data_IF_552227809896
#
_entry.id   IF_552227809896
#
_cell.length_a   1.000
_cell.length_b   1.000
_cell.length_c   1.000
_cell.angle_alpha   90.00
_cell.angle_beta   90.00
_cell.angle_gamma   90.00
#
_symmetry.space_group_name_H-M   'P 1'
#
loop_
_entity.id
_entity.type
_entity.pdbx_description
1 polymer ?
#
# COMPACT_ATOMS: atom_id res chain seq x y z
N UNK A 1 -25.66 8.99 5.00
CA UNK A 1 -25.65 8.13 3.88
C UNK A 1 -25.21 9.06 2.86
N UNK A 2 -25.56 10.43 2.22
CA UNK A 2 -25.10 10.62 1.43
C UNK A 2 -23.47 11.49 0.77
N UNK A 3 -22.98 12.13 2.25
CA UNK A 3 -21.61 11.86 2.48
C UNK A 3 -20.38 10.32 1.89
N UNK A 4 -20.92 9.27 2.56
CA UNK A 4 -20.14 8.54 2.26
C UNK A 4 -20.06 7.67 0.87
N UNK A 5 -21.72 8.08 0.11
CA UNK A 5 -22.08 8.19 -1.27
C UNK A 5 -21.49 8.71 -2.23
N UNK A 6 -21.11 9.94 -1.48
CA UNK A 6 -20.29 10.94 -2.45
C UNK A 6 -18.91 10.67 -2.29
N UNK A 7 -18.70 10.61 -1.33
CA UNK A 7 -17.26 9.84 -1.08
C UNK A 7 -16.32 8.61 -1.79
N UNK A 8 -17.43 7.73 -1.90
CA UNK A 8 -16.70 6.61 -2.56
C UNK A 8 -17.19 7.00 -4.12
N UNK A 9 -18.12 8.01 -4.83
CA UNK A 9 -17.77 7.85 -5.95
C UNK A 9 -16.93 9.15 -6.34
N UNK A 10 -16.58 10.02 -5.34
CA UNK A 10 -15.69 10.52 -5.81
C UNK A 10 -13.91 9.80 -5.72
N UNK A 11 -13.63 8.64 -5.23
CA UNK A 11 -12.67 8.47 -5.25
C UNK A 11 -12.50 7.36 -6.42
N UNK A 12 -13.96 7.05 -7.45
CA UNK A 12 -13.41 7.15 -9.07
C UNK A 12 -12.82 8.05 -9.45
N UNK A 13 -12.62 9.96 -9.15
CA UNK A 13 -11.68 10.52 -9.94
C UNK A 13 -10.06 10.43 -8.95
N UNK A 14 -10.20 9.82 -8.04
CA UNK A 14 -8.81 9.83 -7.42
C UNK A 14 -8.03 8.62 -8.47
N UNK A 15 -6.48 9.47 -8.36
CA UNK A 15 -5.44 8.54 -9.28
C UNK A 15 -5.47 7.16 -8.53
N UNK A 16 -4.89 6.26 -9.39
CA UNK A 16 -4.40 5.05 -8.41
C UNK A 16 -3.17 4.99 -8.63
N UNK A 17 -2.38 4.26 -7.27
CA UNK A 17 -1.57 4.16 -7.47
C UNK A 17 -0.52 3.19 -8.00
N UNK A 18 -1.13 2.28 -8.64
CA UNK A 18 -0.90 1.15 -9.30
C UNK A 18 0.07 1.23 -10.52
N UNK A 19 -0.58 2.80 -11.49
CA UNK A 19 0.89 3.20 -12.36
C UNK A 19 1.83 3.14 -12.11
N UNK A 20 2.47 4.47 -10.66
CA UNK A 20 3.30 4.68 -10.19
C UNK A 20 4.56 3.57 -9.55
N UNK A 21 3.53 2.50 -9.33
CA UNK A 21 3.79 1.23 -8.60
C UNK A 21 5.04 0.23 -9.50
N UNK A 22 3.82 0.45 -10.74
CA UNK A 22 4.67 -0.32 -12.11
C UNK A 22 5.73 0.35 -12.70
N UNK A 23 5.48 1.73 -12.60
CA UNK A 23 6.86 2.54 -12.89
C UNK A 23 8.23 2.57 -12.48
N UNK A 24 7.88 2.67 -11.13
CA UNK A 24 9.34 2.45 -10.25
C UNK A 24 9.46 0.70 -10.48
N UNK A 25 8.72 -0.15 -10.46
CA UNK A 25 9.26 -1.40 -10.50
C UNK A 25 9.86 -1.67 -11.75
N UNK A 26 9.83 -1.36 -12.69
CA UNK A 26 10.56 -1.05 -13.83
C UNK A 26 11.74 -0.27 -14.16
N UNK A 27 11.73 0.65 -13.72
CA UNK A 27 12.93 1.52 -12.99
C UNK A 27 14.07 0.57 -12.72
N UNK A 28 13.47 -0.09 -11.28
CA UNK A 28 14.46 -1.24 -10.68
C UNK A 28 15.17 -1.85 -11.34
N UNK A 29 14.16 -2.39 -12.07
CA UNK A 29 14.27 -3.98 -13.69
C UNK A 29 15.22 -3.67 -14.39
N UNK A 30 15.50 -2.36 -14.78
CA UNK A 30 16.37 -2.01 -15.67
C UNK A 30 17.61 -1.76 -14.88
N UNK A 31 17.43 -0.86 -13.92
CA UNK A 31 18.91 -0.68 -13.03
C UNK A 31 19.55 -1.80 -12.66
N UNK A 32 18.24 -3.27 -12.11
CA UNK A 32 18.80 -4.44 -11.31
C UNK A 32 19.25 -5.39 -12.50
N UNK A 33 18.96 -5.50 -13.63
CA UNK A 33 19.13 -6.16 -14.90
C UNK A 33 21.08 -6.45 -15.04
N UNK A 34 21.35 -5.70 -15.14
CA UNK A 34 23.19 -5.93 -14.85
C UNK A 34 23.65 -6.68 -13.48
N UNK A 35 22.90 -6.36 -12.68
CA UNK A 35 23.57 -7.31 -11.51
C UNK A 35 22.59 -9.12 -11.17
N UNK A 36 21.57 -9.35 -12.40
CA UNK A 36 20.79 -10.19 -11.94
C UNK A 36 21.90 -11.05 -12.48
N UNK A 37 21.65 -12.55 -12.02
CA UNK A 37 22.28 -13.71 -12.93
C UNK A 37 21.33 -13.76 -14.29
N UNK A 38 21.80 -14.70 -15.27
CA UNK A 38 20.90 -14.96 -16.41
C UNK A 38 19.81 -15.18 -16.70
N UNK A 39 19.88 -16.59 -15.60
CA UNK A 39 19.05 -17.45 -15.35
C UNK A 39 17.64 -16.58 -14.85
N UNK A 40 17.88 -15.78 -13.80
CA UNK A 40 16.58 -15.15 -13.24
C UNK A 40 16.31 -13.47 -14.00
N UNK A 41 16.92 -13.13 -14.66
CA UNK A 41 17.39 -11.69 -15.47
C UNK A 41 15.22 -11.62 -16.02
N UNK A 42 15.31 -12.96 -17.06
CA UNK A 42 13.48 -12.82 -17.54
C UNK A 42 12.70 -12.97 -16.80
N UNK A 43 12.81 -13.37 -15.63
CA UNK A 43 11.74 -13.53 -14.57
C UNK A 43 11.12 -12.47 -13.89
N UNK A 44 12.39 -11.99 -13.83
CA UNK A 44 12.54 -10.30 -12.32
C UNK A 44 12.70 -8.91 -13.06
N UNK A 45 12.87 -9.20 -14.46
CA UNK A 45 13.65 -7.81 -14.91
C UNK A 45 12.69 -7.82 -16.20
N UNK A 46 12.36 -8.81 -16.79
CA UNK A 46 11.62 -9.17 -17.80
C UNK A 46 12.83 -9.05 -18.72
N UNK A 47 12.55 -9.93 -20.32
CA UNK A 47 13.25 -10.27 -21.43
C UNK A 47 13.86 -8.45 -21.93
N UNK A 48 13.71 -7.69 -22.36
CA UNK A 48 13.97 -6.04 -21.88
C UNK A 48 13.16 -5.16 -21.40
N UNK A 49 13.61 -5.14 -20.20
CA UNK A 49 13.27 -3.82 -18.89
C UNK A 49 13.74 -2.51 -19.79
N UNK A 50 14.50 -1.85 -20.56
CA UNK A 50 14.18 -1.10 -21.24
C UNK A 50 12.92 -0.54 -22.18
N UNK A 51 13.04 -1.65 -22.81
CA UNK A 51 11.80 -1.25 -23.83
C UNK A 51 10.22 -1.30 -23.02
N UNK A 52 10.23 -2.78 -21.77
CA UNK A 52 9.15 -1.87 -21.15
C UNK A 52 9.05 -0.56 -19.92
N UNK A 53 10.10 -0.23 -19.86
CA UNK A 53 10.01 1.40 -19.29
C UNK A 53 9.25 2.00 -19.82
N UNK A 54 10.01 2.15 -21.17
CA UNK A 54 9.77 3.07 -22.50
C UNK A 54 8.16 2.91 -22.68
N UNK A 55 7.77 1.89 -22.39
CA UNK A 55 6.20 1.64 -23.04
C UNK A 55 5.40 2.27 -22.02
N UNK A 56 6.03 2.00 -20.72
CA UNK A 56 4.82 2.66 -19.46
C UNK A 56 5.12 4.15 -19.41
N UNK A 57 6.19 4.56 -19.91
CA UNK A 57 6.20 5.94 -20.03
C UNK A 57 5.86 6.63 -20.80
N UNK A 58 5.25 6.25 -22.45
CA UNK A 58 4.51 6.29 -23.27
C UNK A 58 2.95 6.55 -23.14
N UNK A 59 2.71 5.39 -21.87
CA UNK A 59 1.37 5.53 -21.61
C UNK A 59 0.72 6.83 -20.92
N UNK A 60 1.51 7.64 -20.26
CA UNK A 60 1.53 8.74 -18.97
C UNK A 60 1.58 10.31 -19.97
N UNK A 61 0.58 10.70 -20.00
CA UNK A 61 0.63 12.01 -20.46
C UNK A 61 1.76 12.90 -20.51
N UNK A 62 2.24 13.52 -21.61
CA UNK A 62 3.31 14.33 -20.83
C UNK A 62 3.62 15.16 -20.31
N UNK A 63 2.45 15.82 -19.92
CA UNK A 63 2.35 17.12 -18.76
C UNK A 63 1.71 16.25 -17.60
N UNK A 64 1.85 14.93 -17.13
CA UNK A 64 1.82 14.28 -16.04
C UNK A 64 3.42 13.70 -15.22
N UNK A 65 4.21 13.58 -16.62
CA UNK A 65 5.87 13.53 -16.24
C UNK A 65 5.99 14.36 -15.65
N UNK A 66 6.67 13.82 -14.49
CA UNK A 66 7.99 15.11 -13.39
C UNK A 66 9.07 15.40 -14.59
N UNK A 67 10.11 16.09 -14.48
CA UNK A 67 11.38 15.91 -15.09
C UNK A 67 12.08 15.10 -15.05
N UNK A 68 12.47 14.14 -14.00
CA UNK A 68 13.12 13.53 -14.42
C UNK A 68 12.69 12.10 -15.15
N UNK A 69 11.29 11.90 -14.72
CA UNK A 69 10.84 10.67 -15.91
C UNK A 69 10.25 11.01 -17.23
N UNK A 70 10.64 12.36 -17.52
CA UNK A 70 10.69 12.71 -19.06
C UNK A 70 12.15 12.97 -19.78
N UNK A 71 13.36 13.02 -18.62
CA UNK A 71 14.50 12.88 -18.88
C UNK A 71 14.74 11.53 -18.98
N UNK A 72 14.32 10.43 -18.66
CA UNK A 72 13.87 8.92 -18.70
C UNK A 72 13.50 8.79 -19.90
N UNK A 73 12.14 8.91 -20.23
CA UNK A 73 11.58 8.90 -21.76
C UNK A 73 12.57 9.17 -22.93
N UNK A 74 13.28 10.83 -23.10
CA UNK A 74 14.20 11.38 -24.07
C UNK A 74 15.30 10.09 -23.79
N UNK A 75 15.73 10.10 -23.02
CA UNK A 75 17.12 8.50 -23.19
C UNK A 75 16.73 7.59 -23.78
N UNK A 76 15.56 7.04 -22.71
CA UNK A 76 15.12 5.90 -23.49
C UNK A 76 14.57 5.47 -25.02
N UNK A 77 14.19 6.87 -26.05
CA UNK A 77 13.17 6.74 -26.74
C UNK A 77 14.54 6.94 -28.11
N UNK A 78 14.22 6.29 -28.96
CA UNK A 78 15.10 6.19 -30.38
C UNK A 78 14.64 7.43 -31.22
N UNK A 79 13.34 7.83 -30.91
CA UNK A 79 12.63 8.25 -32.38
C UNK A 79 13.31 9.89 -31.77
N UNK A 80 13.64 10.56 -32.91
CA UNK A 80 13.47 11.77 -32.52
C UNK A 80 12.68 12.93 -32.02
N UNK A 81 11.57 12.82 -33.06
CA UNK A 81 10.52 13.53 -32.67
C UNK A 81 9.88 13.38 -31.48
N UNK A 82 9.54 11.87 -30.83
CA UNK A 82 9.68 11.51 -29.34
C UNK A 82 10.17 12.58 -27.98
N UNK A 83 11.60 12.32 -28.49
CA UNK A 83 12.84 12.95 -27.82
C UNK A 83 12.68 14.12 -27.58
N UNK A 84 12.34 15.34 -28.73
CA UNK A 84 12.03 16.81 -28.57
C UNK A 84 10.99 16.89 -28.12
N UNK A 85 9.51 16.19 -28.00
CA UNK A 85 8.49 16.13 -27.68
C UNK A 85 8.54 16.11 -26.05
N UNK A 86 9.27 14.91 -25.95
CA UNK A 86 9.32 14.79 -24.26
C UNK A 86 10.36 16.06 -23.57
N UNK A 87 11.44 16.54 -24.15
CA UNK A 87 12.04 17.67 -23.69
C UNK A 87 11.47 19.29 -24.02
N UNK A 88 10.46 19.08 -24.65
CA UNK A 88 9.83 20.39 -25.26
C UNK A 88 9.50 21.60 -23.80
N UNK A 89 8.65 20.82 -22.99
CA UNK A 89 8.56 21.43 -22.02
C UNK A 89 9.73 22.13 -20.92
N UNK A 90 9.55 23.30 -20.27
CA UNK A 90 10.54 23.71 -19.11
C UNK A 90 10.60 22.52 -17.97
N UNK A 91 12.10 22.38 -17.71
CA UNK A 91 12.34 21.60 -16.30
C UNK A 91 12.01 22.62 -15.14
N UNK A 92 11.42 22.10 -13.87
CA UNK A 92 11.15 22.71 -12.87
C UNK A 92 12.76 23.19 -12.28
N UNK A 93 13.52 21.73 -12.49
CA UNK A 93 15.19 21.67 -12.32
C UNK A 93 15.91 22.54 -12.93
N UNK A 94 16.46 23.23 -12.64
CA UNK A 94 17.25 24.37 -13.14
C UNK A 94 18.30 23.53 -13.41
N UNK A 95 19.37 22.54 -12.54
CA UNK A 95 20.38 21.75 -12.60
C UNK A 95 20.65 20.63 -13.39
N UNK A 96 19.33 20.41 -13.72
CA UNK A 96 19.14 19.32 -15.27
C UNK A 96 18.86 19.77 -16.55
N UNK A 97 18.68 21.31 -16.74
CA UNK A 97 18.64 21.69 -17.99
C UNK A 97 19.64 21.22 -18.81
N UNK A 98 21.00 21.46 -18.51
CA UNK A 98 22.14 21.30 -19.61
C UNK A 98 21.96 19.78 -20.01
N UNK A 99 21.77 18.83 -19.12
CA UNK A 99 21.60 17.18 -19.75
C UNK A 99 20.36 17.22 -20.52
N UNK A 100 19.39 17.88 -20.44
CA UNK A 100 17.77 18.10 -21.54
C UNK A 100 18.59 18.62 -22.52
N UNK A 101 19.45 19.75 -22.80
CA UNK A 101 19.81 20.25 -23.79
C UNK A 101 20.95 19.41 -24.48
N UNK A 102 21.78 18.46 -24.22
CA UNK A 102 22.71 17.26 -24.31
C UNK A 102 21.58 16.28 -24.84
N UNK A 103 20.92 15.95 -24.33
CA UNK A 103 19.95 14.52 -24.94
C UNK A 103 18.85 15.51 -25.83
N UNK A 104 18.59 16.92 -26.12
CA UNK A 104 17.92 16.78 -27.53
C UNK A 104 18.39 17.03 -28.94
N UNK A 105 20.02 17.16 -28.64
CA UNK A 105 20.97 17.31 -29.55
C UNK A 105 21.73 15.89 -29.98
N UNK A 106 21.28 14.59 -29.25
CA UNK A 106 22.27 13.81 -29.15
C UNK A 106 21.51 13.55 -30.45
N UNK A 107 22.17 12.61 -31.71
CA UNK A 107 21.88 11.79 -32.57
C UNK A 107 22.14 10.72 -32.53
N UNK A 108 21.97 9.50 -33.32
CA UNK A 108 21.87 7.89 -33.02
C UNK A 108 23.64 7.91 -33.44
N UNK A 109 24.52 9.09 -34.10
CA UNK A 109 25.73 8.47 -34.00
C UNK A 109 26.49 9.56 -33.04
N UNK A 110 26.29 10.11 -32.22
CA UNK A 110 26.63 10.94 -31.51
C UNK A 110 27.50 10.14 -31.06
N UNK A 111 28.85 10.10 -30.03
CA UNK A 111 30.44 9.60 -29.50
C UNK A 111 30.35 10.49 -28.40
N UNK A 112 30.46 9.57 -27.11
CA UNK A 112 30.31 10.59 -25.94
C UNK A 112 31.53 10.85 -25.52
N UNK A 113 31.38 12.64 -25.06
CA UNK A 113 32.67 13.58 -25.33
C UNK A 113 32.70 13.91 -23.63
N UNK A 114 34.50 14.31 -23.72
CA UNK A 114 34.65 15.03 -21.94
C UNK A 114 33.34 15.52 -21.16
N UNK A 115 32.80 16.86 -22.28
CA UNK A 115 31.91 17.45 -21.89
C UNK A 115 30.75 16.82 -21.29
N UNK A 116 30.20 15.44 -22.05
CA UNK A 116 29.18 15.11 -21.76
C UNK A 116 29.46 14.09 -20.10
N UNK A 117 30.72 13.50 -20.22
CA UNK A 117 30.86 13.03 -18.91
C UNK A 117 31.12 13.90 -17.73
N UNK A 118 31.20 15.46 -17.84
CA UNK A 118 30.95 16.35 -16.87
C UNK A 118 29.41 16.27 -16.88
N UNK A 119 29.36 16.84 -17.54
CA UNK A 119 27.42 16.86 -17.33
C UNK A 119 27.02 15.11 -16.41
N UNK A 120 27.45 13.91 -16.88
CA UNK A 120 27.24 12.89 -16.06
C UNK A 120 27.36 12.69 -14.99
N UNK A 121 28.46 13.57 -13.96
CA UNK A 121 28.99 14.00 -12.47
C UNK A 121 28.17 14.48 -11.92
N UNK A 122 27.18 15.17 -12.37
CA UNK A 122 26.09 16.10 -11.57
C UNK A 122 25.47 15.18 -10.61
N UNK A 123 25.20 15.60 -9.12
CA UNK A 123 25.39 14.82 -8.21
C UNK A 123 23.55 14.93 -8.00
N UNK A 124 22.63 15.70 -8.92
CA UNK A 124 21.44 15.63 -9.19
C UNK A 124 20.92 14.53 -9.65
N UNK A 125 21.64 13.32 -10.52
CA UNK A 125 21.36 12.44 -11.53
C UNK A 125 21.45 11.17 -10.49
N UNK A 126 20.37 10.68 -10.53
CA UNK A 126 20.27 9.31 -9.88
C UNK A 126 21.31 7.90 -10.82
N UNK A 127 21.26 6.90 -10.10
CA UNK A 127 22.27 6.26 -11.15
C UNK A 127 21.30 5.30 -12.18
N UNK A 128 19.97 5.43 -12.54
CA UNK A 128 19.26 5.12 -13.76
C UNK A 128 19.07 6.05 -14.61
N UNK A 129 19.31 7.30 -14.55
CA UNK A 129 19.01 8.68 -15.15
C UNK A 129 20.53 8.74 -15.50
N UNK A 130 21.43 8.63 -14.94
CA UNK A 130 22.64 8.42 -15.21
C UNK A 130 23.17 7.83 -16.25
N UNK A 131 23.03 6.38 -16.13
CA UNK A 131 23.07 5.38 -16.73
C UNK A 131 22.82 5.40 -18.33
N UNK A 132 21.30 5.64 -18.35
CA UNK A 132 20.30 5.75 -19.48
C UNK A 132 20.43 7.06 -20.16
N UNK A 133 21.08 7.78 -19.72
CA UNK A 133 21.30 9.26 -20.20
C UNK A 133 22.85 9.39 -21.00
N UNK A 134 23.91 8.78 -20.27
CA UNK A 134 25.20 8.34 -20.88
C UNK A 134 24.91 7.18 -22.06
N UNK A 135 24.53 6.43 -22.13
CA UNK A 135 23.73 5.56 -23.48
C UNK A 135 23.58 6.65 -24.18
N UNK A 136 22.38 6.78 -24.40
CA UNK A 136 21.91 7.93 -25.23
C UNK A 136 22.96 9.13 -26.06
N UNK A 137 23.95 9.26 -24.74
CA UNK A 137 24.58 10.11 -25.54
C UNK A 137 25.88 9.64 -25.80
N UNK A 138 26.07 8.15 -26.33
CA UNK A 138 26.76 7.59 -27.26
C UNK A 138 28.03 6.81 -26.51
N UNK A 139 27.73 6.64 -24.99
CA UNK A 139 28.57 5.73 -24.38
C UNK A 139 28.48 4.45 -24.24
N UNK A 140 29.22 3.23 -24.31
CA UNK A 140 29.19 2.01 -24.31
C UNK A 140 29.01 1.33 -22.76
N UNK A 141 28.57 0.45 -22.35
CA UNK A 141 27.15 0.05 -21.16
C UNK A 141 28.63 0.31 -20.50
N UNK A 142 29.95 0.05 -20.93
CA UNK A 142 30.77 -0.89 -19.62
C UNK A 142 31.58 0.84 -19.58
N UNK A 143 30.93 2.13 -20.06
CA UNK A 143 31.59 2.83 -20.03
C UNK A 143 30.70 4.20 -18.97
N UNK A 144 29.57 3.41 -19.63
CA UNK A 144 28.32 4.16 -18.41
C UNK A 144 28.22 3.49 -16.93
N UNK A 145 28.72 2.67 -16.56
CA UNK A 145 29.14 1.46 -14.94
C UNK A 145 29.80 2.33 -14.66
N UNK A 146 29.68 3.35 -13.54
CA UNK A 146 30.81 3.56 -12.39
C UNK A 146 30.61 2.37 -11.69
N UNK A 147 31.61 2.29 -10.60
CA UNK A 147 31.61 1.67 -9.23
C UNK A 147 30.25 1.49 -8.57
N UNK A 148 29.74 2.87 -8.22
CA UNK A 148 28.68 3.09 -7.28
C UNK A 148 27.36 2.83 -8.06
N UNK A 149 27.20 2.92 -9.23
CA UNK A 149 26.19 2.86 -9.93
C UNK A 149 25.97 1.10 -9.97
N UNK A 150 27.52 0.53 -10.00
CA UNK A 150 27.48 -1.37 -9.83
C UNK A 150 26.94 -1.25 -8.28
N UNK A 151 27.15 -0.46 -7.37
CA UNK A 151 26.52 -0.65 -6.23
C UNK A 151 24.79 -0.65 -6.12
N UNK A 152 24.89 0.19 -6.29
CA UNK A 152 23.11 0.84 -7.02
C UNK A 152 22.54 -0.73 -7.54
N UNK A 153 22.89 -1.02 -8.95
CA UNK A 153 22.57 -1.96 -9.39
C UNK A 153 22.39 -3.24 -8.54
N UNK A 154 23.36 -3.74 -7.56
CA UNK A 154 23.37 -4.69 -6.66
C UNK A 154 22.06 -4.62 -5.38
N UNK A 155 21.95 -3.56 -4.83
CA UNK A 155 20.89 -2.93 -3.98
C UNK A 155 19.67 -3.29 -4.79
N UNK A 156 19.23 -2.78 -6.11
CA UNK A 156 18.11 -2.64 -6.75
C UNK A 156 17.66 -4.03 -6.96
N UNK A 157 18.80 -5.00 -7.12
CA UNK A 157 18.11 -6.51 -7.68
C UNK A 157 17.96 -7.02 -6.31
N UNK A 158 18.27 -6.65 -5.07
CA UNK A 158 18.29 -7.67 -3.68
C UNK A 158 16.51 -6.63 -3.37
N UNK A 159 16.57 -5.19 -3.57
CA UNK A 159 14.99 -5.17 -3.33
C UNK A 159 14.22 -5.67 -4.20
N UNK A 160 14.27 -5.61 -5.54
CA UNK A 160 14.02 -6.42 -6.31
C UNK A 160 12.99 -7.70 -6.16
N UNK A 161 14.06 -8.61 -6.03
CA UNK A 161 14.09 -10.12 -5.43
C UNK A 161 13.21 -10.05 -4.49
N UNK A 162 13.35 -9.59 -3.51
CA UNK A 162 12.64 -8.97 -2.10
C UNK A 162 11.22 -9.13 -2.92
N UNK A 163 10.64 -8.16 -3.56
CA UNK A 163 9.46 -7.84 -3.81
C UNK A 163 8.65 -8.03 -4.39
N UNK A 164 9.29 -9.24 -5.24
CA UNK A 164 8.58 -10.26 -6.01
C UNK A 164 8.25 -11.41 -5.56
N UNK A 165 9.72 -12.06 -5.10
CA UNK A 165 9.66 -13.46 -4.68
C UNK A 165 9.00 -13.77 -2.76
N UNK A 166 9.02 -11.96 -1.78
CA UNK A 166 8.26 -12.49 -0.78
C UNK A 166 6.78 -12.55 -0.98
N UNK A 167 5.74 -11.63 -1.76
CA UNK A 167 4.82 -12.47 -2.01
C UNK A 167 4.39 -13.75 -2.64
N UNK A 168 5.40 -13.92 -3.83
CA UNK A 168 5.09 -15.49 -3.73
C UNK A 168 5.21 -16.32 -3.01
N UNK A 169 6.42 -16.67 -2.48
CA UNK A 169 6.40 -17.34 -1.05
C UNK A 169 5.17 -17.12 -0.41
N UNK A 170 4.52 -16.19 0.46
CA UNK A 170 3.84 -15.85 1.27
C UNK A 170 2.33 -16.25 0.40
N UNK A 171 2.22 -16.48 -0.73
CA UNK A 171 0.72 -16.63 -1.70
C UNK A 171 1.06 -18.38 -1.92
N UNK A 172 2.23 -18.66 -1.94
CA UNK A 172 1.89 -20.38 -2.40
C UNK A 172 1.92 -21.29 -0.81
N UNK A 173 2.63 -20.61 0.29
CA UNK A 173 2.12 -21.44 1.67
C UNK A 173 0.86 -21.00 1.81
N UNK A 174 0.58 -19.68 1.45
CA UNK A 174 -1.13 -19.36 2.02
C UNK A 174 -2.12 -20.55 1.20
N UNK A 175 -1.71 -20.92 0.02
CA UNK A 175 -2.60 -21.63 -0.82
C UNK A 175 -2.37 -22.80 -0.25
N UNK A 176 -1.34 -23.68 0.02
CA UNK A 176 -1.51 -24.80 0.97
C UNK A 176 -1.83 -25.27 1.90
N UNK A 177 -1.46 -23.81 2.98
CA UNK A 177 -2.49 -24.06 4.22
C UNK A 177 -4.16 -23.56 4.01
N UNK A 178 -4.56 -22.62 3.22
CA UNK A 178 -6.21 -22.58 2.89
C UNK A 178 -6.04 -24.24 2.43
N UNK A 179 -6.04 -24.89 1.73
CA UNK A 179 -6.73 -26.23 1.05
C UNK A 179 -5.98 -27.10 2.33
N UNK A 180 -5.08 -27.07 2.99
CA UNK A 180 -5.37 -28.12 4.20
C UNK A 180 -6.19 -27.53 4.79
N UNK A 181 -6.92 -26.54 5.19
CA UNK A 181 -7.39 -26.15 6.32
C UNK A 181 -9.04 -26.75 5.60
N UNK A 182 -9.28 -25.85 4.54
CA UNK A 182 -10.55 -26.49 3.94
C UNK A 182 -10.67 -28.08 3.66
N UNK A 183 -9.80 -29.08 3.89
CA UNK A 183 -9.80 -30.11 3.32
C UNK A 183 -9.99 -30.82 4.97
N UNK A 184 -9.58 -30.69 5.63
CA UNK A 184 -9.71 -30.77 7.01
C UNK A 184 -10.77 -30.54 8.05
N UNK A 185 -11.61 -29.14 7.30
CA UNK A 185 -12.70 -28.71 7.42
C UNK A 185 -13.88 -30.40 6.93
N UNK A 186 -13.15 -30.46 5.63
CA UNK A 186 -14.62 -31.21 4.87
C UNK A 186 -14.47 -32.61 5.77
N UNK A 187 -13.23 -33.51 6.02
CA UNK A 187 -12.94 -34.60 6.45
C UNK A 187 -13.66 -34.36 8.12
N UNK A 188 -14.18 -32.96 8.94
CA UNK A 188 -14.30 -32.59 10.03
C UNK A 188 -13.33 -33.12 10.88
N UNK A 189 -11.88 -32.67 10.95
CA UNK A 189 -10.87 -33.37 11.50
C UNK A 189 -10.74 -32.25 12.22
N UNK A 190 -11.30 -31.04 12.35
CA UNK A 190 -10.81 -29.90 12.78
C UNK A 190 -12.33 -29.38 13.81
N UNK A 191 -12.03 -28.90 15.21
CA UNK A 191 -12.55 -29.00 16.34
C UNK A 191 -13.93 -27.91 16.25
N UNK A 192 -15.02 -27.57 16.51
CA UNK A 192 -15.86 -26.86 16.70
C UNK A 192 -15.03 -25.15 16.96
N UNK A 193 -15.71 -24.66 16.54
CA UNK A 193 -15.30 -22.99 16.30
C UNK A 193 -16.18 -22.49 18.16
N UNK A 194 -15.08 -22.18 19.00
CA UNK A 194 -15.08 -21.41 20.14
C UNK A 194 -16.64 -20.70 20.01
N UNK A 195 -17.78 -20.17 20.83
CA UNK A 195 -19.05 -19.56 21.06
C UNK A 195 -18.08 -17.83 20.96
N UNK A 196 -18.90 -17.06 19.63
CA UNK A 196 -18.56 -16.04 19.32
C UNK A 196 -18.95 -15.25 20.59
N UNK A 197 -18.09 -14.24 21.46
CA UNK A 197 -18.54 -13.62 23.11
C UNK A 197 -17.97 -12.05 22.30
N UNK A 198 -18.79 -10.77 22.52
CA UNK A 198 -18.76 -9.31 22.58
C UNK A 198 -20.05 -9.00 23.33
N UNK A 199 -19.58 -7.63 23.36
CA UNK A 199 -20.41 -6.69 23.85
C UNK A 199 -22.20 -6.95 23.89
N UNK A 200 -23.09 -6.55 24.42
CA UNK A 200 -24.62 -6.88 24.82
C UNK A 200 -24.98 -5.59 23.92
N UNK A 201 -24.13 -5.12 23.53
CA UNK A 201 -24.91 -3.72 22.46
C UNK A 201 -25.94 -4.53 21.06
N UNK A 202 -27.03 -3.39 20.78
CA UNK A 202 -28.01 -3.57 19.90
C UNK A 202 -27.10 -2.90 18.82
N UNK A 203 -28.20 -3.36 17.42
CA UNK A 203 -27.89 -2.43 16.17
C UNK A 203 -27.73 -0.78 16.14
N UNK A 204 -28.47 -0.48 17.24
CA UNK A 204 -29.15 1.41 17.10
C UNK A 204 -27.07 1.39 17.57
N UNK A 205 -26.83 0.95 18.76
CA UNK A 205 -25.87 1.69 19.36
C UNK A 205 -24.64 1.27 18.18
N UNK A 206 -24.42 0.15 17.62
CA UNK A 206 -23.20 0.15 16.80
C UNK A 206 -23.10 1.24 16.04
N UNK A 207 -24.45 1.67 15.11
CA UNK A 207 -24.73 2.51 14.39
C UNK A 207 -24.59 4.04 14.98
N UNK A 208 -24.29 4.21 15.90
CA UNK A 208 -24.15 5.28 16.45
C UNK A 208 -22.72 5.57 16.84
N UNK A 209 -22.52 4.70 16.72
CA UNK A 209 -20.31 3.81 17.27
C UNK A 209 -19.94 3.98 15.38
N UNK A 210 -20.57 3.60 14.57
CA UNK A 210 -19.95 4.11 13.57
C UNK A 210 -20.37 4.80 12.38
N UNK A 211 -21.82 5.08 12.36
CA UNK A 211 -21.82 6.32 12.04
C UNK A 211 -22.20 7.47 12.73
N UNK A 212 -22.13 7.87 13.68
CA UNK A 212 -21.97 8.96 14.27
C UNK A 212 -20.48 9.05 14.90
N UNK A 213 -20.05 8.33 15.26
CA UNK A 213 -18.32 8.70 16.03
C UNK A 213 -17.30 8.57 14.42
N UNK A 214 -17.36 6.96 14.11
CA UNK A 214 -16.56 7.13 13.37
C UNK A 214 -16.51 7.84 12.16
N UNK A 215 -18.05 7.94 11.45
CA UNK A 215 -17.81 8.38 10.19
C UNK A 215 -18.29 9.99 10.06
N UNK A 216 -19.23 10.55 11.11
CA UNK A 216 -19.53 11.86 10.95
C UNK A 216 -18.54 12.74 12.16
N UNK A 217 -18.26 12.22 13.15
CA UNK A 217 -17.05 13.08 14.17
C UNK A 217 -15.93 12.75 13.46
N UNK A 218 -15.61 11.80 13.39
CA UNK A 218 -13.66 11.04 13.04
C UNK A 218 -13.33 11.74 11.67
N UNK A 219 -14.69 11.21 10.54
CA UNK A 219 -13.92 11.35 9.11
C UNK A 219 -14.97 12.82 8.42
N UNK A 220 -15.59 13.52 9.14
CA UNK A 220 -16.13 15.03 8.55
C UNK A 220 -15.88 15.75 9.93
N UNK A 221 -16.30 15.73 10.93
CA UNK A 221 -16.39 16.82 11.74
C UNK A 221 -14.91 17.69 12.11
N UNK A 222 -14.03 16.17 12.60
CA UNK A 222 -13.00 16.50 13.35
C UNK A 222 -12.01 16.93 12.14
N UNK A 223 -11.69 16.14 10.87
CA UNK A 223 -10.88 16.67 10.09
C UNK A 223 -11.24 18.10 9.76
N UNK A 224 -12.34 18.71 9.43
CA UNK A 224 -12.90 20.06 8.80
C UNK A 224 -12.55 21.08 10.20
N UNK A 225 -12.06 20.44 11.08
CA UNK A 225 -11.38 21.94 12.28
C UNK A 225 -9.88 21.37 12.66
N UNK A 226 -9.37 20.27 12.58
CA UNK A 226 -8.18 19.74 12.63
C UNK A 226 -7.45 20.06 11.75
N UNK A 227 -7.51 19.43 10.18
CA UNK A 227 -6.57 19.52 9.27
C UNK A 227 -5.63 21.17 9.41
N UNK A 228 -6.80 22.20 9.20
CA UNK A 228 -6.24 23.62 9.02
C UNK A 228 -5.32 23.65 10.15
N UNK A 229 -5.13 23.38 11.05
CA UNK A 229 -3.78 23.72 12.35
C UNK A 229 -2.93 22.92 11.83
N UNK A 230 -3.71 21.56 11.69
CA UNK A 230 -2.03 20.65 11.53
C UNK A 230 -1.17 21.19 10.20
N UNK A 231 -1.67 21.53 8.97
CA UNK A 231 -1.41 22.17 7.98
C UNK A 231 -0.06 23.46 8.37
N UNK A 232 -0.94 24.32 8.79
CA UNK A 232 -0.22 25.41 9.08
C UNK A 232 1.03 25.43 10.14
N UNK A 233 0.92 24.53 10.83
CA UNK A 233 2.09 23.94 12.35
C UNK A 233 3.14 23.31 11.50
N UNK A 234 2.80 22.09 10.38
CA UNK A 234 3.52 21.10 9.88
C UNK A 234 4.05 21.35 8.41
N UNK A 235 3.06 22.47 7.33
CA UNK A 235 3.75 22.51 6.23
C UNK A 235 4.75 22.62 5.79
N UNK A 236 5.81 23.35 6.54
CA UNK A 236 6.84 24.24 6.68
C UNK A 236 8.40 22.83 6.74
N UNK A 237 8.03 21.61 7.42
CA UNK A 237 8.52 20.54 7.28
C UNK A 237 9.34 20.10 6.33
N UNK A 238 11.00 19.19 6.17
CA UNK A 238 11.04 19.00 5.49
C UNK A 238 11.17 17.35 4.71
N UNK A 239 10.72 17.03 3.34
CA UNK A 239 10.97 15.27 3.35
C UNK A 239 10.25 15.30 3.20
N UNK A 240 8.67 15.43 3.34
CA UNK A 240 7.41 14.95 3.37
C UNK A 240 7.12 14.42 4.98
N UNK A 241 7.61 15.02 5.86
CA UNK A 241 7.60 14.75 7.31
C UNK A 241 6.66 15.34 7.62
N UNK A 242 6.14 16.85 7.51
CA UNK A 242 5.10 17.46 7.95
C UNK A 242 3.74 16.46 7.59
N UNK A 243 3.62 15.99 6.89
CA UNK A 243 2.37 15.32 5.70
C UNK A 243 2.53 14.36 6.74
N UNK A 244 3.40 13.28 6.46
CA UNK A 244 3.64 12.22 7.98
C UNK A 244 2.94 12.14 9.30
N UNK A 245 3.26 13.42 9.88
CA UNK A 245 2.73 13.92 11.08
C UNK A 245 1.71 14.18 10.97
N UNK A 246 1.02 14.92 9.80
CA UNK A 246 -0.33 14.96 9.81
C UNK A 246 -1.58 14.06 9.52
N UNK A 247 -0.70 12.88 9.08
CA UNK A 247 -1.32 11.62 8.75
C UNK A 247 -1.97 11.14 10.26
N UNK A 248 -0.39 11.19 11.03
CA UNK A 248 -0.77 10.51 12.30
C UNK A 248 -1.80 10.93 13.74
N UNK A 249 -1.91 12.89 13.34
CA UNK A 249 -3.06 13.37 14.22
C UNK A 249 -4.06 13.29 13.62
N UNK A 250 -4.10 13.36 12.15
CA UNK A 250 -5.24 13.10 11.62
C UNK A 250 -5.69 11.66 12.32
N UNK A 251 -5.28 10.78 12.14
CA UNK A 251 -5.63 9.38 12.23
C UNK A 251 -5.72 9.18 13.66
N UNK A 252 -4.90 9.21 14.90
CA UNK A 252 -5.50 9.69 16.28
C UNK A 252 -6.54 10.26 16.79
N UNK A 253 -6.69 11.82 15.72
CA UNK A 253 -8.00 12.46 16.42
C UNK A 253 -9.46 12.19 15.60
N UNK A 254 -8.70 11.31 14.58
CA UNK A 254 -10.58 10.34 13.36
C UNK A 254 -10.70 9.35 14.59
N UNK A 255 -9.46 8.50 15.75
CA UNK A 255 -10.32 7.52 16.28
C UNK A 255 -10.46 8.07 17.91
N UNK A 256 -10.39 8.90 18.54
CA UNK A 256 -11.09 9.62 19.89
C UNK A 256 -12.43 9.43 19.50
N UNK A 257 -13.50 10.27 19.10
CA UNK A 257 -15.13 9.71 18.96
C UNK A 257 -15.41 8.22 19.01
N UNK A 258 -15.19 7.42 18.23
CA UNK A 258 -15.47 6.12 18.22
C UNK A 258 -15.57 5.68 19.60
N UNK A 259 -13.75 5.51 20.40
CA UNK A 259 -13.73 4.96 21.24
C UNK A 259 -13.73 5.85 22.75
N UNK A 260 -14.18 7.01 22.27
CA UNK A 260 -15.20 7.81 23.61
C UNK A 260 -16.47 6.81 23.36
N UNK A 261 -17.58 7.23 22.41
CA UNK A 261 -18.67 6.27 22.44
C UNK A 261 -18.60 4.82 22.89
N UNK A 262 -17.50 4.22 22.34
CA UNK A 262 -17.81 2.89 22.99
C UNK A 262 -17.20 2.65 24.43
N UNK A 263 -16.71 3.52 24.79
CA UNK A 263 -16.04 3.54 26.37
C UNK A 263 -17.44 3.46 27.08
N UNK A 264 -18.55 4.63 27.07
CA UNK A 264 -19.48 5.17 26.95
C UNK A 264 -20.38 4.00 26.98
N UNK A 265 -20.67 3.09 26.11
CA UNK A 265 -21.64 2.20 25.83
C UNK A 265 -20.94 0.76 26.45
N UNK A 266 -19.89 0.73 26.66
CA UNK A 266 -19.39 -0.05 27.43
C UNK A 266 -19.30 -0.12 28.85
N UNK A 267 -19.20 1.23 29.05
CA UNK A 267 -19.62 1.12 30.80
C UNK A 267 -21.12 1.35 31.39
N UNK A 268 -22.08 1.44 30.53
CA UNK A 268 -23.54 1.56 30.56
C UNK A 268 -24.06 -0.60 31.00
N UNK A 269 -23.13 -1.11 30.41
CA UNK A 269 -23.17 -2.92 30.35
C UNK A 269 -23.47 -3.32 31.86
N UNK A 270 -23.79 -4.27 31.93
CA UNK A 270 -24.11 -4.78 33.53
C UNK A 270 -23.09 -5.51 33.65
N UNK A 271 -21.71 -5.44 34.99
CA UNK A 271 -20.77 -5.75 35.05
C UNK A 271 -20.88 -7.14 35.84
N UNK A 272 -21.78 -7.80 35.69
CA UNK A 272 -22.38 -9.30 36.11
C UNK A 272 -22.07 -10.39 34.65
N UNK A 273 -22.76 -9.74 33.75
CA UNK A 273 -22.68 -10.03 31.97
C UNK A 273 -21.12 -9.98 31.44
N UNK A 274 -20.21 -9.48 32.18
CA UNK A 274 -19.05 -9.13 31.55
C UNK A 274 -18.55 -10.67 31.45
N UNK A 275 -18.14 -11.03 29.97
CA UNK A 275 -17.42 -12.69 29.89
C UNK A 275 -15.42 -12.79 30.10
N UNK A 276 -15.57 -14.00 30.94
CA UNK A 276 -13.93 -14.19 30.99
C UNK A 276 -13.28 -13.22 29.60
N UNK A 277 -12.37 -12.69 29.80
CA UNK A 277 -11.78 -11.95 28.53
C UNK A 277 -11.93 -10.50 28.23
N UNK A 278 -12.80 -9.77 28.79
CA UNK A 278 -13.88 -8.33 28.67
C UNK A 278 -14.14 -8.50 27.64
N UNK A 279 -15.29 -8.09 27.31
CA UNK A 279 -15.68 -7.35 26.25
C UNK A 279 -15.98 -7.51 24.62
N UNK A 280 -14.61 -7.22 24.42
CA UNK A 280 -13.42 -7.28 23.54
C UNK A 280 -12.81 -8.58 22.96
N UNK A 281 -12.65 -9.18 23.98
CA UNK A 281 -11.97 -11.04 24.19
C UNK A 281 -10.68 -10.32 23.67
N UNK A 282 -9.81 -9.42 24.34
CA UNK A 282 -8.21 -9.28 24.06
C UNK A 282 -7.62 -10.35 23.80
N UNK A 283 -7.49 -11.24 25.15
CA UNK A 283 -6.93 -12.59 25.71
C UNK A 283 -5.55 -12.28 25.10
N UNK A 284 -4.47 -11.38 25.70
CA UNK A 284 -3.24 -11.42 25.24
C UNK A 284 -2.62 -12.77 25.60
N UNK A 285 -2.70 -13.60 26.58
CA UNK A 285 -2.11 -14.63 26.73
C UNK A 285 -2.75 -15.97 26.50
N UNK A 286 -1.74 -16.66 25.59
CA UNK A 286 -0.64 -16.76 25.41
C UNK A 286 -0.47 -16.32 24.13
N UNK A 287 0.73 -15.01 24.04
CA UNK A 287 0.70 -13.89 22.80
C UNK A 287 1.41 -14.63 21.56
N UNK A 288 2.52 -15.69 21.99
CA UNK A 288 2.79 -16.65 20.91
C UNK A 288 2.01 -17.11 20.06
N UNK A 289 0.97 -17.83 20.36
CA UNK A 289 -0.41 -18.30 19.93
C UNK A 289 -1.43 -18.02 19.55
N UNK A 290 -1.25 -16.36 19.57
CA UNK A 290 -2.14 -15.02 19.17
C UNK A 290 -1.36 -14.87 17.63
N UNK A 291 -0.31 -14.52 17.97
CA UNK A 291 0.88 -14.37 16.17
C UNK A 291 0.76 -15.44 15.61
N UNK A 292 1.10 -16.52 15.76
CA UNK A 292 1.21 -17.80 14.95
C UNK A 292 -0.80 -17.80 14.40
N UNK A 293 -1.58 -17.73 15.38
CA UNK A 293 -2.74 -17.78 14.19
C UNK A 293 -3.10 -16.42 13.60
N UNK A 294 -2.58 -15.05 14.15
CA UNK A 294 -2.72 -13.96 13.10
C UNK A 294 -1.88 -14.17 11.69
N UNK A 295 -0.78 -14.60 11.83
CA UNK A 295 0.29 -14.95 11.07
C UNK A 295 -0.19 -15.74 9.64
N UNK A 296 -1.05 -16.79 10.75
CA UNK A 296 -1.14 -17.97 9.50
C UNK A 296 -2.51 -17.72 9.21
N UNK A 297 -3.31 -16.84 9.71
CA UNK A 297 -4.61 -15.84 8.85
C UNK A 297 -4.32 -15.55 8.17
N UNK A 298 -3.14 -14.39 7.95
CA UNK A 298 -2.80 -13.48 7.45
C UNK A 298 -2.32 -14.38 5.44
N UNK A 299 -1.20 -15.43 5.95
CA UNK A 299 -0.86 -16.35 4.41
C UNK A 299 -2.21 -16.94 4.01
N UNK A 300 -3.24 -17.44 5.19
CA UNK A 300 -4.64 -17.75 4.52
C UNK A 300 -5.61 -16.86 3.73
N UNK A 301 -5.52 -15.62 3.78
CA UNK A 301 -6.33 -14.70 3.45
C UNK A 301 -6.06 -14.30 1.94
N UNK A 302 -4.25 -14.45 2.09
CA UNK A 302 -3.61 -14.15 0.70
C UNK A 302 -4.18 -14.57 -0.79
N UNK A 303 -3.92 -15.86 -1.03
CA UNK A 303 -4.80 -16.57 -2.37
C UNK A 303 -6.00 -15.93 -2.51
N UNK A 304 -7.20 -15.71 -1.78
CA UNK A 304 -8.69 -15.15 -2.01
C UNK A 304 -8.43 -13.94 -2.29
N UNK A 305 -7.72 -12.85 -1.22
CA UNK A 305 -7.78 -11.47 -1.17
C UNK A 305 -7.22 -10.70 -2.84
N UNK A 306 -6.04 -11.92 -2.93
CA UNK A 306 -5.21 -11.33 -4.67
C UNK A 306 -5.44 -11.60 -5.72
N UNK A 307 -6.78 -13.09 -5.86
CA UNK A 307 -7.43 -13.25 -6.93
C UNK A 307 -8.56 -13.02 -7.12
N UNK A 308 -9.40 -11.67 -5.96
CA UNK A 308 -9.94 -10.85 -6.00
C UNK A 308 -9.37 -9.81 -6.50
N UNK A 309 -8.60 -9.61 -6.31
CA UNK A 309 -7.59 -8.06 -7.04
C UNK A 309 -7.58 -8.35 -8.13
N UNK A 310 -7.32 -9.41 -8.56
CA UNK A 310 -6.45 -9.87 -10.07
C UNK A 310 -8.31 -9.78 -10.81
N UNK A 311 -9.18 -10.50 -10.19
CA UNK A 311 -10.15 -10.96 -11.03
C UNK A 311 -10.82 -9.54 -11.26
N UNK A 312 -10.92 -7.83 -10.13
CA UNK A 312 -11.05 -6.87 -10.97
C UNK A 312 -10.28 -6.08 -11.90
N UNK A 313 -8.85 -6.63 -11.40
CA UNK A 313 -8.60 -5.58 -12.86
C UNK A 313 -8.43 -6.01 -13.89
N UNK A 314 -9.09 -7.71 -14.44
CA UNK A 314 -9.42 -7.84 -15.57
C UNK A 314 -10.83 -7.73 -16.20
N UNK A 315 -11.73 -7.14 -14.99
CA UNK A 315 -13.20 -7.36 -15.46
C UNK A 315 -13.23 -5.81 -15.82
N UNK A 316 -13.18 -4.78 -14.88
CA UNK A 316 -13.30 -3.65 -14.56
C UNK A 316 -12.09 -2.69 -14.75
N UNK A 317 -10.56 -3.29 -15.01
CA UNK A 317 -9.44 -2.74 -15.38
C UNK A 317 -8.87 -1.64 -13.82
N UNK A 318 -8.45 -0.71 -14.26
CA UNK A 318 -7.45 0.08 -12.97
C UNK A 318 -9.11 1.16 -12.27
N UNK A 319 -9.86 0.88 -11.86
CA UNK A 319 -10.78 1.61 -11.47
C UNK A 319 -10.66 2.84 -10.48
N UNK A 320 -9.05 3.52 -10.26
CA UNK A 320 -8.65 4.41 -9.14
C UNK A 320 -9.08 4.06 -8.24
N UNK A 321 -8.85 5.34 -7.34
CA UNK A 321 -9.00 5.16 -5.73
C UNK A 321 -8.57 4.62 -4.49
N UNK A 322 -6.91 4.57 -4.91
CA UNK A 322 -5.82 4.24 -4.10
C UNK A 322 -5.84 5.17 -2.60
N UNK A 323 -5.94 4.62 -2.08
CA UNK A 323 -5.38 5.10 -0.59
C UNK A 323 -4.45 6.03 -0.71
N UNK A 324 -4.45 7.60 -0.34
CA UNK A 324 -3.52 7.94 -0.47
C UNK A 324 -2.27 8.79 0.33
N UNK A 325 -2.13 7.43 1.22
CA UNK A 325 -0.88 6.87 2.25
C UNK A 325 0.02 6.16 1.61
N UNK A 326 -0.39 5.40 0.36
CA UNK A 326 0.21 4.51 -0.18
C UNK A 326 1.11 5.32 -1.40
N UNK A 327 0.73 6.27 -1.62
CA UNK A 327 1.65 7.48 -2.47
C UNK A 327 2.27 8.25 -1.91
N UNK A 328 2.08 8.50 -0.70
CA UNK A 328 3.11 9.12 0.98
C UNK A 328 4.39 8.58 0.55
N UNK A 329 4.10 6.62 1.25
CA UNK A 329 4.70 6.14 1.30
C UNK A 329 6.23 6.12 0.02
N UNK A 330 5.21 5.46 -1.05
CA UNK A 330 6.15 5.30 -2.55
C UNK A 330 7.22 6.32 -2.62
N UNK A 331 6.87 7.81 -2.38
CA UNK A 331 7.43 8.71 -2.58
C UNK A 331 8.18 9.50 -1.87
N UNK A 332 8.02 9.06 -0.68
CA UNK A 332 9.27 9.43 0.79
C UNK A 332 10.33 8.97 0.91
N UNK A 333 11.53 9.84 0.79
CA UNK A 333 12.96 9.74 1.19
C UNK A 333 13.39 9.86 2.61
N UNK A 334 12.32 10.52 3.54
CA UNK A 334 12.63 10.63 4.72
C UNK A 334 12.65 9.62 5.60
N UNK A 335 13.36 8.88 6.30
CA UNK A 335 13.15 7.88 7.31
C UNK A 335 12.67 8.05 8.64
N UNK A 336 11.95 8.97 9.32
CA UNK A 336 11.31 9.64 10.40
C UNK A 336 9.98 9.13 9.76
N UNK A 337 9.46 10.04 8.66
CA UNK A 337 8.33 9.79 7.72
C UNK A 337 7.72 8.80 7.20
N UNK A 338 8.63 7.76 7.01
CA UNK A 338 8.19 6.10 6.67
C UNK A 338 7.76 5.74 8.00
N UNK A 339 8.69 6.18 9.48
CA UNK A 339 8.37 5.25 10.75
C UNK A 339 7.16 5.87 10.98
N UNK A 340 6.68 6.94 10.93
CA UNK A 340 5.36 7.42 11.17
C UNK A 340 4.46 7.20 10.29
N UNK A 341 4.11 6.90 9.69
CA UNK A 341 3.77 6.22 8.06
C UNK A 341 3.19 4.49 8.69
N UNK A 342 4.50 3.77 8.91
CA UNK A 342 4.32 2.73 9.21
C UNK A 342 3.63 2.80 10.81
N UNK A 343 3.79 3.38 11.89
CA UNK A 343 3.49 3.64 12.91
C UNK A 343 1.76 3.67 12.62
N UNK A 344 1.58 4.86 11.88
CA UNK A 344 -0.01 4.38 11.56
C UNK A 344 -0.58 3.41 11.08
N UNK A 345 0.00 3.18 9.87
CA UNK A 345 -1.18 2.12 9.30
C UNK A 345 -0.68 0.30 9.72
N UNK A 346 0.52 0.44 10.33
CA UNK A 346 0.25 -0.87 10.86
C UNK A 346 0.35 -1.27 11.99
N UNK A 347 0.38 -0.56 12.99
CA UNK A 347 -0.06 -0.55 14.40
C UNK A 347 -1.16 0.16 14.75
N UNK A 348 -1.32 1.69 14.77
CA UNK A 348 -2.60 1.89 15.18
C UNK A 348 -3.67 1.63 14.47
N UNK A 349 -3.49 1.78 12.74
CA UNK A 349 -4.84 1.21 12.36
C UNK A 349 -5.94 0.41 12.21
N UNK A 350 -4.90 -1.08 12.52
CA UNK A 350 -5.23 -2.52 12.68
C UNK A 350 -5.56 -2.53 14.04
N UNK A 351 -5.35 -2.04 15.37
CA UNK A 351 -5.34 -1.93 16.37
C UNK A 351 -6.62 -1.26 16.74
N UNK A 352 -7.10 -0.33 16.17
CA UNK A 352 -8.62 0.43 16.33
C UNK A 352 -9.36 -0.07 15.79
N UNK A 353 -9.53 -0.68 14.42
CA UNK A 353 -10.17 -1.11 13.20
C UNK A 353 -10.55 -2.43 13.83
N UNK A 354 -9.80 -3.04 14.54
CA UNK A 354 -9.85 -4.49 14.79
C UNK A 354 -11.32 -4.36 15.62
N UNK A 355 -10.65 -3.22 17.01
CA UNK A 355 -11.99 -3.27 17.72
C UNK A 355 -13.08 -2.75 17.45
N UNK A 356 -13.15 -2.49 16.62
CA UNK A 356 -14.11 -1.64 15.66
C UNK A 356 -15.20 -2.45 15.21
N UNK A 357 -14.52 -3.07 14.70
CA UNK A 357 -15.22 -4.26 13.59
C UNK A 357 -15.12 -5.97 13.88
N UNK A 358 -14.01 -5.97 14.44
CA UNK A 358 -14.18 -7.68 15.11
C UNK A 358 -14.76 -7.86 16.80
N UNK A 359 -14.09 -6.59 17.59
CA UNK A 359 -15.06 -6.27 18.57
C UNK A 359 -16.09 -5.81 19.25
N UNK A 360 -16.28 -5.35 18.36
CA UNK A 360 -17.84 -4.60 18.56
C UNK A 360 -19.14 -5.18 17.69
N UNK A 361 -18.76 -4.88 16.23
CA UNK A 361 -19.66 -5.32 15.03
C UNK A 361 -19.92 -6.33 14.56
N UNK A 362 -18.72 -6.95 14.90
CA UNK A 362 -19.34 -8.73 14.33
C UNK A 362 -19.73 -9.61 15.12
N UNK A 363 -19.52 -9.03 16.81
CA UNK A 363 -20.33 -9.92 17.67
C UNK A 363 -21.54 -9.54 17.38
N UNK A 364 -21.95 -7.70 17.27
CA UNK A 364 -23.54 -7.71 17.46
C UNK A 364 -24.36 -8.20 15.90
N UNK A 365 -23.90 -8.01 15.06
CA UNK A 365 -24.28 -8.44 13.85
C UNK A 365 -24.49 -10.04 13.92
N UNK A 366 -23.42 -10.56 14.47
CA UNK A 366 -23.76 -12.08 14.16
C UNK A 366 -24.80 -12.39 15.24
N UNK A 367 -25.00 -11.93 16.45
CA UNK A 367 -26.14 -12.53 17.12
C UNK A 367 -27.25 -12.20 16.15
N UNK A 368 -27.71 -11.08 16.06
CA UNK A 368 -28.69 -10.38 15.17
C UNK A 368 -28.78 -11.08 14.28
N UNK A 369 -28.03 -11.53 13.33
CA UNK A 369 -28.73 -12.05 11.97
C UNK A 369 -28.15 -13.43 11.67
N UNK A 370 -27.52 -14.15 12.56
CA UNK A 370 -26.44 -15.23 12.77
C UNK A 370 -24.98 -15.00 11.89
N UNK A 371 -24.00 -15.94 11.92
CA UNK A 371 -22.73 -15.44 11.97
C UNK A 371 -22.38 -15.70 10.55
N UNK A 372 -23.16 -16.07 9.70
CA UNK A 372 -22.72 -16.25 8.39
C UNK A 372 -23.34 -14.44 7.92
N UNK A 373 -24.12 -13.94 8.10
CA UNK A 373 -24.39 -13.05 7.54
C UNK A 373 -23.25 -11.79 8.49
N UNK A 374 -23.45 -12.02 9.93
CA UNK A 374 -22.17 -11.23 10.59
C UNK A 374 -20.99 -11.07 10.21
N UNK A 375 -20.36 -12.15 9.45
CA UNK A 375 -19.23 -12.27 8.87
C UNK A 375 -19.00 -11.22 7.75
N UNK A 376 -19.85 -11.03 6.47
CA UNK A 376 -20.29 -10.59 5.36
C UNK A 376 -20.28 -9.26 5.44
N UNK A 377 -21.45 -8.57 6.86
CA UNK A 377 -21.79 -7.65 6.82
C UNK A 377 -21.30 -6.30 7.75
N UNK A 378 -19.67 -7.12 8.50
CA UNK A 378 -18.67 -6.91 8.95
C UNK A 378 -17.82 -6.59 8.25
N UNK A 379 -17.85 -7.36 7.45
CA UNK A 379 -16.39 -7.20 6.02
C UNK A 379 -16.82 -6.13 5.18
N UNK A 380 -18.30 -6.27 5.14
CA UNK A 380 -18.70 -4.82 3.94
C UNK A 380 -18.88 -3.52 4.89
N UNK A 381 -18.52 -3.49 5.89
CA UNK A 381 -18.73 -1.99 6.59
C UNK A 381 -17.46 -1.56 6.67
N UNK A 382 -16.69 -2.82 6.82
CA UNK A 382 -14.96 -2.59 6.71
C UNK A 382 -14.57 -2.35 5.60
N UNK A 383 -14.65 -2.99 4.09
CA UNK A 383 -14.37 -2.53 2.88
C UNK A 383 -14.97 -0.95 2.53
N UNK A 384 -16.47 -1.10 2.54
CA UNK A 384 -16.95 0.83 2.48
C UNK A 384 -16.32 1.97 3.49
N UNK A 385 -15.81 1.74 4.59
CA UNK A 385 -15.24 2.82 5.55
C UNK A 385 -13.99 3.10 5.10
N UNK A 386 -13.37 2.04 4.37
CA UNK A 386 -12.00 2.73 3.42
C UNK A 386 -12.59 3.56 2.33
N UNK A 387 -13.34 4.01 1.62
CA UNK A 387 -14.11 5.07 0.80
C UNK A 387 -13.13 4.39 -0.73
N UNK A 388 -13.01 3.93 -1.07
CA UNK A 388 -12.53 3.20 -2.33
C UNK A 388 -13.31 2.06 -2.82
N UNK A 389 -13.81 2.24 -4.24
CA UNK A 389 -14.27 1.60 -4.91
C UNK A 389 -13.57 0.59 -5.35
N UNK A 390 -12.19 0.88 -6.14
CA UNK A 390 -11.51 -0.05 -6.68
C UNK A 390 -11.04 -0.94 -5.63
N UNK A 391 -10.46 -0.85 -4.34
CA UNK A 391 -10.32 -1.64 -3.43
C UNK A 391 -11.10 -2.22 -2.43
N UNK A 392 -12.64 -1.94 -2.39
CA UNK A 392 -13.90 -2.66 -2.25
C UNK A 392 -13.76 -4.10 -2.55
N UNK A 393 -13.64 -4.67 -3.37
CA UNK A 393 -14.08 -6.13 -3.68
C UNK A 393 -12.66 -6.68 -2.77
N UNK A 394 -11.71 -6.54 -2.84
CA UNK A 394 -10.19 -7.05 -2.06
C UNK A 394 -10.48 -6.87 -0.73
N UNK A 395 -10.68 -5.52 0.10
CA UNK A 395 -10.99 -5.26 1.63
C UNK A 395 -12.04 -5.99 1.92
N UNK A 396 -13.30 -6.33 1.33
CA UNK A 396 -14.50 -7.01 1.80
C UNK A 396 -14.09 -8.28 1.80
N UNK A 397 -13.15 -9.40 1.21
CA UNK A 397 -12.65 -10.34 1.57
C UNK A 397 -11.86 -10.21 2.18
N UNK A 398 -10.80 -9.57 2.56
CA UNK A 398 -10.13 -9.16 3.69
C UNK A 398 -10.47 -9.34 4.65
N UNK A 399 -11.46 -8.41 4.78
CA UNK A 399 -12.86 -8.46 5.91
C UNK A 399 -13.26 -9.58 6.67
N UNK A 400 -14.12 -10.43 5.19
CA UNK A 400 -14.32 -11.60 5.61
C UNK A 400 -13.15 -12.37 6.44
N UNK A 401 -12.21 -12.60 5.95
CA UNK A 401 -11.14 -12.82 6.54
C UNK A 401 -10.45 -13.34 7.75
N UNK A 402 -10.57 -11.83 8.54
CA UNK A 402 -10.73 -10.93 9.97
C UNK A 402 -11.65 -11.84 10.60
N UNK A 403 -12.64 -11.67 9.91
CA UNK A 403 -14.08 -12.10 10.95
C UNK A 403 -13.79 -13.41 10.90
N UNK A 404 -13.56 -14.29 10.04
CA UNK A 404 -13.50 -15.81 10.07
C UNK A 404 -12.77 -15.77 10.95
N UNK A 405 -10.98 -15.43 11.01
CA UNK A 405 -10.10 -15.75 12.49
C UNK A 405 -10.13 -15.29 13.69
N UNK A 406 -11.66 -14.29 14.01
CA UNK A 406 -12.28 -13.66 15.13
C UNK A 406 -13.16 -14.99 15.70
N UNK A 407 -13.46 -15.50 14.62
CA UNK A 407 -14.75 -16.66 15.01
C UNK A 407 -14.08 -18.51 15.67
N UNK A 408 -12.86 -18.05 14.55
CA UNK A 408 -12.17 -19.47 14.39
C UNK A 408 -11.10 -19.36 15.72
N UNK A 409 -10.78 -18.20 16.42
CA UNK A 409 -10.06 -18.35 17.67
C UNK A 409 -10.96 -17.33 18.97
N UNK A 410 -11.72 -17.06 18.74
CA UNK A 410 -12.65 -16.67 19.51
C UNK A 410 -11.82 -15.20 20.66
N UNK A 411 -10.66 -14.81 19.53
CA UNK A 411 -9.90 -13.92 20.14
C UNK A 411 -9.42 -12.56 19.82
N UNK A 412 -9.61 -11.60 20.18
CA UNK A 412 -8.77 -10.26 19.06
C UNK A 412 -7.96 -10.03 18.77
N UNK A 413 -7.06 -10.56 19.35
CA UNK A 413 -5.39 -9.97 19.23
C UNK A 413 -4.70 -10.79 17.62
N UNK A 414 -5.15 -12.37 17.32
CA UNK A 414 -4.79 -12.50 16.10
C UNK A 414 -5.41 -11.59 14.58
N UNK A 415 -6.94 -11.15 14.85
CA UNK A 415 -7.23 -10.10 13.75
C UNK A 415 -6.52 -8.91 13.66
N UNK A 416 -5.70 -8.51 15.24
CA UNK A 416 -4.96 -7.07 14.91
C UNK A 416 -3.91 -7.97 14.42
N UNK A 417 -3.11 -9.06 14.85
CA UNK A 417 -1.95 -9.20 14.20
C UNK A 417 -1.81 -9.71 12.36
N UNK A 418 -3.04 -10.21 12.06
CA UNK A 418 -3.39 -10.38 10.57
C UNK A 418 -3.22 -9.44 9.66
N UNK A 419 -3.76 -8.57 10.27
CA UNK A 419 -4.22 -6.99 9.80
C UNK A 419 -3.20 -6.40 9.82
N UNK A 420 -2.33 -6.13 11.18
CA UNK A 420 -1.03 -5.85 10.92
C UNK A 420 0.19 -6.37 9.92
N UNK A 421 -0.13 -7.31 9.74
CA UNK A 421 0.72 -8.34 8.98
C UNK A 421 0.57 -7.59 7.46
N UNK A 422 -0.83 -8.00 7.07
CA UNK A 422 -1.53 -7.51 5.88
C UNK A 422 -0.40 -6.30 5.74
N UNK A 423 -1.08 -5.47 6.19
CA UNK A 423 -0.32 -3.88 6.33
C UNK A 423 1.27 -3.76 5.92
N UNK A 424 1.89 -4.37 6.86
CA UNK A 424 3.04 -4.41 7.37
C UNK A 424 3.42 -5.40 5.76
N UNK A 425 3.13 -6.13 5.00
CA UNK A 425 3.58 -6.62 3.70
C UNK A 425 3.65 -5.78 2.77
N UNK A 426 2.47 -4.68 2.24
CA UNK A 426 2.32 -4.03 1.73
C UNK A 426 3.02 -2.53 1.81
N UNK A 427 2.93 -1.88 3.08
CA UNK A 427 3.74 -1.21 3.08
C UNK A 427 5.19 -1.10 2.79
N UNK A 428 5.94 -3.14 3.14
CA UNK A 428 7.40 -3.31 3.29
C UNK A 428 7.20 -2.98 1.37
N UNK A 429 6.13 -3.43 0.50
CA UNK A 429 6.84 -3.84 -0.83
C UNK A 429 6.69 -2.36 -1.67
N UNK A 430 6.02 -1.35 -0.79
CA UNK A 430 6.35 -0.07 -0.63
C UNK A 430 7.35 0.59 -1.16
N UNK A 431 8.38 0.38 0.43
CA UNK A 431 9.32 0.69 0.40
C UNK A 431 10.85 -0.30 -0.96
N UNK A 432 10.29 -1.18 -0.68
CA UNK A 432 10.93 -1.76 -1.87
C UNK A 432 11.44 -1.51 -3.04
N UNK A 433 9.63 -1.29 -3.80
CA UNK A 433 9.73 -0.82 -4.63
C UNK A 433 9.95 1.37 -4.81
N UNK A 434 9.67 1.66 -3.90
CA UNK A 434 10.14 2.97 -4.07
C UNK A 434 11.36 3.24 -3.42
N UNK A 435 12.02 4.56 -3.84
CA UNK A 435 12.39 5.22 -4.31
C UNK A 435 14.51 4.58 -3.28
#
# INVERSE_FOLDING_TARGET
MTYWVWSLTASLSRDSVAPALSLQQQEKAVLAAPALPPSLQPVLAGVDPSEQLLKTLLEVPLDRLDDRQRLLLAALTRDQAERVAALALPLETQDLEPLQRALATAEPSTTLSDAHEQLLQNPALDPLLRQLSCEALGGSRDRCTNPEDADAAVGASQRLLLAQLFPIGALLIGVVLLLRDLWMRWRRALPAWPPLLGPLLSPVEITILVAGGFVLLGGVVLPVLVSPVIEVLFLGQPGGLGQAIGVLLSYITMAIPPLVILRSQLGALPDDNVPDGGWLQWRLQPWGRALLQGGRGWLMVMPPVVFTGWLMGRLVGDPGGSNPLLEMVLRSDNPLALVLLALTAVVLAPLFEEVVFRGVVLPVLARALGRGWGVFLSGLVFAVAHLSIGELPPLLVLGMGLALLRLSTGRLLPCVVMHACWNAATFLNLILLGS
#
